data_IF_712083125886
#
_entry.id   IF_712083125886
#
_cell.length_a   1.000
_cell.length_b   1.000
_cell.length_c   1.000
_cell.angle_alpha   90.00
_cell.angle_beta   90.00
_cell.angle_gamma   90.00
#
_symmetry.space_group_name_H-M   'P 1'
#
loop_
_entity.id
_entity.type
_entity.pdbx_description
1 polymer ?
#
# COMPACT_ATOMS: atom_id res chain seq x y z
N UNK A 1 7.30 -8.08 29.09
CA UNK A 1 7.53 -7.90 27.96
C UNK A 1 6.88 -7.60 26.17
N UNK A 2 6.47 -5.82 26.42
CA UNK A 2 5.09 -5.64 25.75
C UNK A 2 5.67 -4.00 25.62
N UNK A 3 6.98 -3.78 25.71
CA UNK A 3 6.92 -2.07 25.49
C UNK A 3 7.76 -1.64 23.95
N UNK A 4 7.88 -2.34 23.14
CA UNK A 4 8.43 -2.06 21.91
C UNK A 4 8.00 -2.08 20.63
N UNK A 5 6.59 -2.33 20.48
CA UNK A 5 5.50 -2.54 19.28
C UNK A 5 5.44 -0.70 18.76
N UNK A 6 4.93 0.12 20.05
CA UNK A 6 5.10 1.08 19.85
C UNK A 6 5.88 1.89 19.09
N UNK A 7 6.79 1.96 18.40
CA UNK A 7 7.78 2.42 17.69
C UNK A 7 8.23 2.58 16.35
N UNK A 8 6.67 1.69 15.55
CA UNK A 8 7.14 1.25 14.53
C UNK A 8 5.61 2.29 13.64
N UNK A 9 4.74 3.05 14.67
CA UNK A 9 3.40 3.22 13.85
C UNK A 9 3.16 5.05 14.44
N UNK A 10 4.19 5.36 14.76
CA UNK A 10 3.83 7.19 14.53
C UNK A 10 4.46 7.39 13.32
N UNK A 11 3.50 8.61 12.52
CA UNK A 11 3.98 9.65 11.78
C UNK A 11 4.53 10.79 12.28
N UNK A 12 5.93 10.61 11.76
CA UNK A 12 6.96 11.33 11.87
C UNK A 12 6.25 13.17 11.49
N UNK A 13 6.20 14.26 12.28
CA UNK A 13 5.83 15.65 12.44
C UNK A 13 6.44 15.90 11.28
N UNK A 14 5.80 16.73 9.49
CA UNK A 14 6.67 17.74 8.93
C UNK A 14 6.60 18.83 8.89
N UNK A 15 7.93 19.14 9.41
CA UNK A 15 8.58 20.53 9.86
C UNK A 15 8.23 21.03 8.70
N UNK A 16 7.74 22.64 8.84
CA UNK A 16 7.88 23.24 7.26
C UNK A 16 8.87 24.10 7.28
N UNK A 17 9.45 24.27 5.85
CA UNK A 17 10.95 25.09 5.50
C UNK A 17 10.33 26.71 5.52
N UNK A 18 11.09 27.39 6.00
CA UNK A 18 10.53 29.30 5.77
C UNK A 18 11.46 29.49 4.51
N UNK A 19 10.64 30.30 4.16
CA UNK A 19 11.23 31.15 2.71
C UNK A 19 11.83 31.82 3.41
N UNK A 20 13.43 31.76 2.05
CA UNK A 20 14.55 32.92 2.13
C UNK A 20 13.98 34.08 0.71
N UNK A 21 14.17 35.04 1.16
CA UNK A 21 14.26 36.19 0.08
C UNK A 21 15.59 36.41 -0.65
N UNK A 22 15.63 37.39 -1.36
CA UNK A 22 17.08 38.16 -2.25
C UNK A 22 16.96 37.13 -3.60
N UNK A 23 17.17 37.63 -5.02
CA UNK A 23 17.34 38.86 -5.20
C UNK A 23 17.05 39.23 -6.95
N UNK A 24 16.50 40.09 -7.44
CA UNK A 24 16.92 40.80 -8.77
C UNK A 24 18.12 40.88 -8.86
N UNK A 25 18.15 40.66 -10.18
CA UNK A 25 19.06 41.13 -11.46
C UNK A 25 18.63 40.74 -12.81
N UNK A 26 18.09 41.85 -13.80
CA UNK A 26 17.83 42.41 -14.85
C UNK A 26 19.11 42.44 -15.71
N UNK A 27 20.01 41.53 -16.44
CA UNK A 27 20.97 41.99 -17.96
C UNK A 27 20.55 41.89 -19.36
N UNK A 28 20.11 42.85 -19.70
CA UNK A 28 20.08 42.66 -20.96
C UNK A 28 21.30 43.00 -21.88
N UNK A 29 21.44 42.07 -22.73
CA UNK A 29 22.52 42.45 -24.30
C UNK A 29 21.80 41.97 -25.07
N UNK A 30 21.94 42.62 -26.08
CA UNK A 30 21.78 43.04 -27.58
C UNK A 30 22.34 42.40 -28.93
N UNK A 31 21.69 42.24 -30.16
CA UNK A 31 22.41 42.36 -31.70
C UNK A 31 22.74 41.03 -31.95
N UNK A 32 21.84 40.69 -32.93
CA UNK A 32 22.21 40.82 -34.52
C UNK A 32 21.49 40.28 -35.19
N UNK A 33 20.62 41.20 -36.07
CA UNK A 33 19.90 41.24 -37.02
C UNK A 33 20.50 41.75 -38.57
N UNK A 34 20.60 41.01 -39.64
CA UNK A 34 20.84 41.17 -40.39
C UNK A 34 19.24 40.17 -41.72
N UNK A 35 19.09 41.84 -42.19
CA UNK A 35 18.15 42.35 -43.11
C UNK A 35 18.33 41.36 -44.56
N UNK A 36 16.91 41.02 -44.59
CA UNK A 36 16.44 41.15 -46.08
C UNK A 36 15.08 41.62 -46.51
N UNK A 37 15.07 42.56 -47.30
CA UNK A 37 13.64 42.87 -47.87
C UNK A 37 14.10 43.62 -49.06
N UNK A 38 13.73 43.66 -50.45
CA UNK A 38 12.79 44.71 -50.68
C UNK A 38 11.80 43.64 -51.60
N UNK A 39 10.53 44.70 -52.25
CA UNK A 39 9.92 45.83 -52.64
C UNK A 39 8.11 45.61 -52.42
N UNK A 40 7.98 46.73 -52.05
CA UNK A 40 6.40 47.27 -52.13
C UNK A 40 6.17 47.84 -53.36
N UNK A 41 5.08 47.59 -53.98
CA UNK A 41 4.33 48.29 -54.82
C UNK A 41 2.60 49.10 -54.33
N UNK A 42 2.80 50.53 -53.93
CA UNK A 42 1.21 50.82 -53.73
C UNK A 42 0.10 50.51 -54.76
N UNK A 43 -0.90 50.71 -53.74
CA UNK A 43 -2.09 51.93 -53.81
C UNK A 43 -3.02 52.10 -52.89
N UNK A 44 -3.07 53.28 -52.58
CA UNK A 44 -3.67 53.68 -51.57
C UNK A 44 -5.09 54.56 -52.04
N UNK A 45 -6.24 53.62 -52.13
CA UNK A 45 -7.54 54.54 -52.50
C UNK A 45 -9.18 54.12 -50.92
N UNK A 46 -9.16 55.31 -50.72
CA UNK A 46 -10.06 55.66 -49.41
C UNK A 46 -11.63 55.34 -49.87
N UNK A 47 -12.54 54.62 -49.43
CA UNK A 47 -13.62 54.81 -49.52
C UNK A 47 -14.27 53.87 -47.53
N UNK A 48 -15.00 54.93 -46.83
CA UNK A 48 -15.89 54.87 -46.01
C UNK A 48 -17.00 54.24 -45.91
N UNK A 49 -17.54 53.46 -46.10
CA UNK A 49 -18.66 52.43 -45.64
C UNK A 49 -19.34 52.57 -44.67
N UNK A 50 -20.05 53.40 -43.99
CA UNK A 50 -20.88 53.03 -43.03
C UNK A 50 -22.32 52.16 -43.02
N UNK A 51 -22.40 51.15 -43.05
CA UNK A 51 -23.20 50.23 -42.71
C UNK A 51 -23.19 49.77 -41.17
N UNK A 52 -24.66 50.72 -40.91
CA UNK A 52 -25.77 50.77 -39.92
C UNK A 52 -26.10 49.46 -40.21
N UNK A 53 -26.17 48.15 -39.79
CA UNK A 53 -27.25 47.41 -39.37
C UNK A 53 -27.03 46.97 -38.33
N UNK A 54 -28.73 46.91 -37.35
CA UNK A 54 -28.57 46.68 -36.38
C UNK A 54 -29.43 44.93 -36.73
N UNK A 55 -28.44 44.12 -36.84
CA UNK A 55 -28.84 42.51 -36.64
C UNK A 55 -29.05 42.50 -36.04
N UNK A 56 -29.92 42.64 -35.04
CA UNK A 56 -30.79 41.96 -33.82
C UNK A 56 -30.31 40.49 -34.05
N UNK A 57 -29.12 40.04 -33.61
CA UNK A 57 -29.29 38.15 -33.88
C UNK A 57 -29.96 37.83 -32.42
N UNK A 58 -31.07 37.20 -32.77
CA UNK A 58 -32.04 36.48 -32.27
C UNK A 58 -30.63 35.25 -31.81
N UNK A 59 -30.34 35.53 -30.51
CA UNK A 59 -29.85 34.39 -29.36
C UNK A 59 -30.75 33.68 -29.29
N UNK A 60 -30.52 32.31 -29.77
CA UNK A 60 -31.57 30.93 -29.89
C UNK A 60 -31.20 30.39 -28.47
N UNK A 61 -32.41 30.73 -27.07
CA UNK A 61 -31.84 30.79 -25.66
C UNK A 61 -31.85 28.81 -26.08
N UNK A 62 -30.85 28.38 -24.98
CA UNK A 62 -30.45 27.04 -24.60
C UNK A 62 -30.50 26.69 -23.39
N UNK A 63 -30.79 25.38 -23.03
CA UNK A 63 -30.82 24.64 -21.37
C UNK A 63 -29.83 23.85 -21.67
N UNK A 64 -28.71 23.84 -20.91
CA UNK A 64 -28.07 22.60 -20.86
C UNK A 64 -28.00 22.11 -19.22
N UNK A 65 -28.11 20.86 -19.25
CA UNK A 65 -28.15 20.01 -18.24
C UNK A 65 -26.96 18.84 -17.85
N UNK A 66 -26.05 19.15 -17.01
CA UNK A 66 -25.12 18.29 -16.35
C UNK A 66 -25.48 17.31 -14.93
N UNK A 67 -25.18 16.38 -15.52
CA UNK A 67 -25.00 15.14 -14.48
C UNK A 67 -23.91 14.66 -14.51
N UNK A 68 -23.75 14.13 -13.11
CA UNK A 68 -22.95 13.50 -12.18
C UNK A 68 -23.39 12.25 -11.70
N UNK A 69 -22.85 10.97 -12.54
CA UNK A 69 -23.45 9.84 -12.41
C UNK A 69 -22.00 8.49 -11.87
N UNK A 70 -22.52 8.01 -11.18
CA UNK A 70 -21.17 6.75 -10.99
C UNK A 70 -21.45 5.31 -11.50
N UNK A 71 -20.42 4.43 -11.63
CA UNK A 71 -21.11 3.26 -12.59
C UNK A 71 -22.51 2.58 -12.03
N UNK A 72 -23.20 2.76 -11.38
CA UNK A 72 -24.93 2.23 -10.86
C UNK A 72 -25.39 3.05 -11.31
N UNK A 73 -25.45 4.12 -12.61
CA UNK A 73 -26.19 5.29 -12.55
C UNK A 73 -27.05 6.49 -11.35
N UNK A 74 -26.20 5.94 -10.02
CA UNK A 74 -26.92 7.13 -9.15
C UNK A 74 -26.50 8.09 -9.12
N UNK A 75 -26.83 8.86 -9.03
CA UNK A 75 -26.06 10.64 -8.79
C UNK A 75 -25.31 11.10 -8.03
N UNK A 76 -24.30 11.54 -7.70
CA UNK A 76 -23.25 11.87 -6.87
C UNK A 76 -23.60 13.31 -6.22
N UNK A 77 -24.31 14.01 -6.47
CA UNK A 77 -24.81 15.33 -6.77
C UNK A 77 -25.90 15.82 -7.55
N UNK A 78 -26.45 17.07 -6.91
CA UNK A 78 -27.79 17.03 -7.68
C UNK A 78 -27.18 17.70 -8.98
N UNK A 79 -27.81 17.69 -10.01
CA UNK A 79 -28.02 18.08 -11.62
C UNK A 79 -27.55 19.43 -11.51
N UNK A 80 -26.77 19.98 -12.64
CA UNK A 80 -26.13 21.38 -13.08
C UNK A 80 -27.38 21.58 -14.05
N UNK A 81 -27.84 23.04 -13.70
CA UNK A 81 -28.48 23.47 -15.04
C UNK A 81 -28.24 25.01 -15.32
N UNK A 82 -27.58 25.34 -16.79
CA UNK A 82 -26.74 26.54 -17.28
C UNK A 82 -27.71 26.73 -18.58
N UNK A 83 -28.10 28.45 -18.57
CA UNK A 83 -29.03 28.60 -19.58
C UNK A 83 -27.78 29.22 -20.32
N UNK A 84 -28.02 29.51 -22.15
CA UNK A 84 -26.79 29.94 -22.94
C UNK A 84 -27.35 30.09 -24.34
N UNK A 85 -26.64 30.03 -25.24
CA UNK A 85 -27.87 30.56 -26.82
C UNK A 85 -26.47 29.35 -27.44
N UNK A 86 -27.37 28.84 -28.57
CA UNK A 86 -26.82 28.23 -29.62
C UNK A 86 -25.55 29.09 -29.92
N UNK A 87 -24.65 27.87 -30.56
CA UNK A 87 -23.10 28.68 -30.79
C UNK A 87 -21.99 29.32 -29.79
N UNK A 88 -22.74 29.71 -28.60
CA UNK A 88 -22.23 30.20 -27.83
C UNK A 88 -21.03 28.90 -27.11
N UNK A 89 -19.88 29.44 -26.82
CA UNK A 89 -18.19 28.66 -26.30
C UNK A 89 -19.05 28.11 -25.20
N UNK A 90 -18.95 26.46 -25.29
CA UNK A 90 -19.48 25.62 -24.10
C UNK A 90 -18.07 25.32 -23.51
N UNK A 91 -17.59 25.76 -21.71
CA UNK A 91 -16.78 25.27 -20.74
C UNK A 91 -17.30 24.53 -19.55
N UNK A 92 -16.55 23.18 -19.38
CA UNK A 92 -17.24 22.73 -17.95
C UNK A 92 -15.91 22.36 -17.38
N UNK A 93 -15.92 22.65 -16.17
CA UNK A 93 -15.02 21.96 -14.95
C UNK A 93 -15.63 20.80 -14.35
N UNK A 94 -14.71 19.80 -14.66
CA UNK A 94 -15.14 18.70 -13.86
C UNK A 94 -15.12 18.77 -12.39
N UNK A 95 -15.60 18.16 -11.43
CA UNK A 95 -15.68 18.30 -10.08
C UNK A 95 -15.03 17.20 -9.85
N UNK A 96 -14.25 16.89 -8.94
CA UNK A 96 -13.67 16.53 -7.69
C UNK A 96 -14.60 15.62 -6.75
N UNK A 97 -14.72 14.59 -6.36
CA UNK A 97 -15.98 14.08 -5.87
C UNK A 97 -14.72 13.29 -4.90
N UNK A 98 -15.08 13.05 -3.35
CA UNK A 98 -14.93 12.25 -2.41
C UNK A 98 -14.73 10.67 -2.72
N UNK A 99 -13.46 10.20 -2.69
CA UNK A 99 -13.15 8.31 -3.15
C UNK A 99 -14.09 8.50 -4.79
N UNK A 100 -14.52 9.61 -5.90
CA UNK A 100 -14.35 9.21 -6.56
C UNK A 100 -13.37 9.60 -7.92
N UNK A 101 -13.28 8.88 -8.88
CA UNK A 101 -12.31 9.61 -9.93
C UNK A 101 -13.38 10.09 -11.44
N UNK A 102 -12.67 10.32 -11.98
CA UNK A 102 -13.34 10.83 -13.25
C UNK A 102 -13.41 9.39 -14.41
N UNK A 103 -14.43 9.23 -14.85
CA UNK A 103 -14.39 8.05 -15.90
C UNK A 103 -14.16 7.97 -17.54
N UNK A 104 -15.04 9.24 -17.82
CA UNK A 104 -15.40 9.89 -19.32
C UNK A 104 -16.73 10.57 -19.20
N UNK A 105 -16.67 11.70 -20.13
CA UNK A 105 -17.89 12.09 -20.16
C UNK A 105 -18.72 12.04 -21.66
N UNK A 106 -19.35 12.41 -21.64
CA UNK A 106 -20.59 12.40 -22.61
C UNK A 106 -21.72 13.33 -22.90
N UNK A 107 -21.94 13.49 -24.37
CA UNK A 107 -23.18 14.88 -25.12
C UNK A 107 -22.42 16.25 -24.67
N UNK A 108 -20.48 16.14 -24.12
CA UNK A 108 -19.47 17.25 -24.59
C UNK A 108 -19.08 17.76 -26.02
N UNK A 109 -19.76 19.33 -25.98
CA UNK A 109 -19.40 19.90 -27.40
C UNK A 109 -18.19 21.42 -27.30
N UNK A 110 -17.73 21.68 -27.94
CA UNK A 110 -17.11 23.24 -27.74
C UNK A 110 -17.91 24.12 -27.72
N UNK A 111 -18.95 24.58 -28.32
CA UNK A 111 -20.39 25.08 -28.57
C UNK A 111 -21.37 24.39 -27.92
N UNK A 112 -22.13 25.59 -27.96
CA UNK A 112 -23.46 24.89 -27.77
C UNK A 112 -24.36 24.51 -29.10
N UNK A 113 -24.63 23.01 -29.25
CA UNK A 113 -25.67 22.65 -30.13
C UNK A 113 -26.65 21.93 -30.32
N UNK A 114 -27.50 22.47 -29.09
CA UNK A 114 -29.02 22.23 -28.96
C UNK A 114 -29.45 23.23 -27.52
N UNK A 115 -31.00 23.31 -28.22
CA UNK A 115 -31.79 23.89 -27.28
C UNK A 115 -31.75 23.50 -25.83
N UNK A 116 -31.67 22.02 -26.42
CA UNK A 116 -31.64 21.12 -24.70
C UNK A 116 -30.59 20.65 -25.11
N UNK A 117 -29.29 20.66 -23.92
CA UNK A 117 -28.35 19.73 -24.72
C UNK A 117 -28.20 18.73 -23.10
N UNK A 118 -27.82 17.84 -23.15
CA UNK A 118 -27.50 17.06 -21.59
C UNK A 118 -25.94 16.67 -22.06
N UNK A 119 -25.60 16.65 -20.65
CA UNK A 119 -23.89 16.40 -20.66
C UNK A 119 -24.16 15.33 -19.44
N UNK A 120 -23.44 13.93 -19.39
CA UNK A 120 -23.45 13.60 -18.27
C UNK A 120 -21.94 13.36 -18.16
N UNK A 121 -21.50 13.42 -16.89
CA UNK A 121 -19.88 13.10 -16.21
C UNK A 121 -20.34 11.75 -15.80
N UNK A 122 -19.20 10.66 -15.86
CA UNK A 122 -19.40 9.76 -15.05
C UNK A 122 -18.20 9.18 -14.45
N UNK A 123 -18.21 9.30 -13.12
CA UNK A 123 -16.82 8.98 -12.56
C UNK A 123 -17.36 6.97 -11.91
N UNK A 124 -16.05 6.91 -11.99
CA UNK A 124 -15.67 5.24 -10.87
C UNK A 124 -15.11 5.47 -9.77
N UNK A 125 -15.41 4.28 -8.30
CA UNK A 125 -15.16 4.49 -7.50
C UNK A 125 -13.19 4.47 -7.20
N UNK A 126 -12.51 5.32 -6.40
CA UNK A 126 -11.26 4.96 -6.32
C UNK A 126 -10.61 3.58 -5.82
N UNK A 127 -9.55 3.15 -5.97
CA UNK A 127 -9.20 1.83 -5.36
C UNK A 127 -8.72 2.41 -4.06
N UNK A 128 -9.21 1.74 -3.06
CA UNK A 128 -8.59 1.52 -1.44
C UNK A 128 -6.97 1.13 -1.79
N UNK A 129 -6.73 1.49 -0.47
CA UNK A 129 -4.95 1.34 -0.16
C UNK A 129 -5.18 -0.87 0.34
N UNK A 130 -4.10 -1.33 -0.42
CA UNK A 130 -4.75 -2.90 -0.42
C UNK A 130 -4.14 -2.95 1.07
N UNK A 131 -4.79 -4.65 1.30
CA UNK A 131 -4.48 -5.36 2.62
C UNK A 131 -3.49 -6.56 2.31
N UNK A 132 -2.91 -6.06 3.10
CA UNK A 132 -1.32 -7.19 3.07
C UNK A 132 -1.03 -8.25 4.35
N UNK A 133 -1.52 -9.77 3.55
CA UNK A 133 -1.54 -10.52 4.48
C UNK A 133 -0.22 -11.42 4.51
N UNK A 134 0.10 -11.33 5.64
CA UNK A 134 1.64 -12.50 5.57
C UNK A 134 1.35 -13.58 6.53
N UNK A 135 2.24 -14.45 6.04
CA UNK A 135 2.53 -16.26 6.93
C UNK A 135 3.32 -16.36 7.52
N UNK A 136 3.65 -15.85 8.98
CA UNK A 136 4.98 -16.03 9.83
C UNK A 136 4.89 -17.41 10.40
N UNK A 137 5.98 -18.40 10.46
CA UNK A 137 6.01 -18.95 11.86
C UNK A 137 6.48 -18.35 13.44
N UNK A 138 5.77 -18.53 14.05
CA UNK A 138 5.52 -17.76 15.07
C UNK A 138 7.18 -17.80 16.45
N UNK A 139 7.79 -19.29 15.90
CA UNK A 139 8.77 -19.58 16.38
C UNK A 139 9.90 -19.15 16.72
N UNK A 140 10.44 -18.71 14.89
CA UNK A 140 11.81 -18.58 14.24
C UNK A 140 11.15 -17.04 13.34
N UNK A 141 10.11 -16.46 13.14
CA UNK A 141 9.79 -15.38 12.25
C UNK A 141 9.89 -15.36 10.80
N UNK A 142 10.33 -16.55 10.38
CA UNK A 142 10.60 -16.45 9.22
C UNK A 142 8.79 -16.76 8.61
N UNK A 143 9.03 -16.44 6.80
CA UNK A 143 8.10 -16.33 5.98
C UNK A 143 8.00 -17.89 5.31
N UNK A 144 7.04 -18.61 5.72
CA UNK A 144 5.68 -19.75 5.40
C UNK A 144 5.56 -19.14 4.12
N UNK A 145 4.86 -18.53 3.63
CA UNK A 145 4.32 -18.01 2.16
C UNK A 145 5.01 -16.67 1.65
N UNK A 146 4.99 -16.47 0.21
CA UNK A 146 4.97 -15.41 -0.63
C UNK A 146 3.89 -14.92 0.13
N UNK A 147 3.76 -13.08 0.75
CA UNK A 147 2.87 -12.22 1.07
C UNK A 147 1.87 -12.12 0.06
N UNK A 148 0.54 -12.07 0.27
CA UNK A 148 -1.01 -11.66 -0.27
C UNK A 148 -1.24 -10.34 -0.28
N UNK A 149 -2.03 -9.77 -1.61
CA UNK A 149 -2.13 -8.65 -1.64
C UNK A 149 -3.63 -8.94 -1.93
N UNK A 150 -4.55 -8.17 -0.66
CA UNK A 150 -5.89 -7.68 -1.43
C UNK A 150 -6.24 -6.64 -2.02
N UNK A 151 -6.76 -6.08 -3.11
CA UNK A 151 -7.51 -5.24 -3.58
C UNK A 151 -8.72 -5.14 -3.62
N UNK A 152 -9.65 -3.51 -3.44
CA UNK A 152 -10.68 -3.70 -3.92
C UNK A 152 -11.38 -1.97 -3.93
N UNK A 153 -12.09 -1.72 -4.38
CA UNK A 153 -12.72 -0.43 -4.38
C UNK A 153 -12.74 0.06 -2.90
N UNK A 154 -12.73 1.42 -2.76
CA UNK A 154 -13.14 1.89 -1.48
C UNK A 154 -14.79 1.79 -0.72
N UNK A 155 -14.26 1.88 0.36
CA UNK A 155 -15.55 1.32 1.34
C UNK A 155 -15.98 -0.48 0.76
N UNK A 156 -15.37 -1.00 -0.49
CA UNK A 156 -15.54 -2.78 -0.68
C UNK A 156 -15.37 -3.59 0.44
N UNK A 157 -16.10 -4.39 0.83
CA UNK A 157 -15.66 -5.10 1.96
C UNK A 157 -14.87 -6.46 1.83
N UNK A 158 -13.83 -6.61 2.85
CA UNK A 158 -13.02 -7.83 2.46
C UNK A 158 -13.18 -8.99 3.65
N UNK A 159 -12.56 -10.06 3.13
CA UNK A 159 -12.43 -11.20 4.18
C UNK A 159 -11.46 -11.93 4.42
N UNK A 160 -10.66 -12.05 4.69
CA UNK A 160 -9.23 -12.34 4.55
C UNK A 160 -9.27 -14.19 4.48
N UNK A 161 -9.10 -14.76 3.78
CA UNK A 161 -9.05 -16.36 4.28
C UNK A 161 -7.98 -17.29 4.73
N UNK A 162 -8.30 -17.75 5.65
CA UNK A 162 -6.67 -17.95 6.27
C UNK A 162 -6.29 -19.48 5.73
N UNK A 163 -5.41 -19.08 5.42
CA UNK A 163 -4.56 -19.82 3.95
C UNK A 163 -4.25 -21.55 5.03
N UNK A 164 -4.37 -22.71 4.49
CA UNK A 164 -3.61 -23.72 4.87
C UNK A 164 -2.34 -24.01 4.31
N UNK A 165 -1.56 -24.17 5.27
CA UNK A 165 0.06 -24.59 5.84
C UNK A 165 0.54 -25.47 5.60
N UNK A 166 0.53 -26.52 5.02
CA UNK A 166 1.20 -28.12 5.20
C UNK A 166 2.33 -28.16 6.82
N UNK A 167 1.54 -28.78 7.47
CA UNK A 167 2.77 -29.27 9.03
C UNK A 167 2.26 -28.24 10.00
N UNK A 168 1.64 -26.97 9.54
CA UNK A 168 1.39 -25.79 10.45
C UNK A 168 0.38 -25.43 10.68
N UNK A 169 -0.08 -25.13 12.19
CA UNK A 169 -1.67 -24.66 12.42
C UNK A 169 -1.48 -23.30 12.74
N UNK A 170 -2.73 -22.47 12.12
CA UNK A 170 -2.90 -21.12 12.56
C UNK A 170 -2.60 -21.08 14.34
N UNK A 171 -1.74 -20.16 15.28
CA UNK A 171 -1.57 -19.91 16.25
C UNK A 171 -1.92 -18.40 17.02
N UNK A 172 -1.52 -17.42 15.90
CA UNK A 172 -2.57 -16.42 16.68
C UNK A 172 -2.67 -15.54 15.18
N UNK A 173 -3.46 -14.18 15.01
CA UNK A 173 -4.00 -13.75 14.07
C UNK A 173 -3.50 -12.21 14.37
N UNK A 174 -3.25 -11.66 13.65
CA UNK A 174 -2.83 -9.65 14.16
C UNK A 174 -3.57 -8.96 12.78
N UNK A 175 -3.98 -8.01 13.48
CA UNK A 175 -5.30 -7.04 12.33
C UNK A 175 -6.15 -7.83 11.80
N UNK A 176 -7.21 -7.16 11.05
CA UNK A 176 -8.47 -7.47 10.95
C UNK A 176 -8.84 -8.13 9.97
N UNK A 177 -9.03 -9.17 10.01
CA UNK A 177 -9.71 -10.82 8.93
C UNK A 177 -10.35 -10.45 8.17
N UNK A 178 -11.68 -9.42 9.00
CA UNK A 178 -12.80 -8.75 7.88
C UNK A 178 -13.17 -7.21 8.51
N UNK A 179 -13.13 -6.57 6.96
CA UNK A 179 -12.90 -4.95 7.11
C UNK A 179 -13.43 -4.93 5.49
N UNK A 180 -12.74 -2.94 5.84
CA UNK A 180 -12.98 -2.43 3.94
C UNK A 180 -12.08 -1.94 3.71
N UNK A 181 -11.58 -1.75 2.38
CA UNK A 181 -10.89 -1.12 1.80
C UNK A 181 -10.96 0.54 2.16
N UNK A 182 -10.06 0.85 2.71
CA UNK A 182 -10.03 2.51 3.02
C UNK A 182 -8.50 3.26 2.55
N UNK A 183 -8.83 4.40 2.87
CA UNK A 183 -7.60 5.46 2.45
C UNK A 183 -5.96 4.99 2.96
N UNK A 184 -6.08 3.97 3.49
CA UNK A 184 -4.82 3.60 4.71
C UNK A 184 -4.21 2.20 4.19
N UNK A 185 -3.45 2.18 4.11
CA UNK A 185 -2.66 0.68 4.33
C UNK A 185 -2.72 -0.41 5.72
N UNK A 186 -3.34 -1.54 5.24
CA UNK A 186 -4.27 -2.56 6.20
C UNK A 186 -2.94 -3.37 6.07
N UNK A 187 -2.89 -4.49 7.52
CA UNK A 187 -2.01 -5.33 7.54
C UNK A 187 -2.45 -6.31 8.71
N UNK A 188 -2.82 -7.57 7.60
CA UNK A 188 -2.57 -8.78 8.51
C UNK A 188 -1.89 -9.96 8.92
N UNK A 189 -1.37 -10.07 10.07
CA UNK A 189 -0.53 -10.69 9.96
C UNK A 189 -0.74 -12.30 10.53
N UNK A 190 -1.16 -13.66 9.82
CA UNK A 190 -0.66 -14.66 10.82
C UNK A 190 0.22 -15.14 11.07
N UNK A 191 0.39 -15.74 12.10
CA UNK A 191 1.17 -16.66 13.05
C UNK A 191 0.99 -18.06 12.73
N UNK A 192 1.65 -18.88 12.57
CA UNK A 192 1.44 -20.70 12.44
C UNK A 192 2.38 -20.81 13.30
N UNK A 193 2.09 -21.94 14.04
CA UNK A 193 2.76 -22.92 14.69
C UNK A 193 3.35 -24.64 14.34
N UNK A 194 4.31 -24.63 14.18
CA UNK A 194 4.41 -26.29 13.57
C UNK A 194 3.17 -27.16 14.53
N UNK A 195 2.56 -27.79 13.49
CA UNK A 195 1.74 -28.90 14.14
C UNK A 195 2.23 -29.58 15.34
N UNK A 196 3.10 -29.92 15.10
CA UNK A 196 4.03 -31.19 16.14
C UNK A 196 4.31 -30.99 17.32
N UNK A 197 4.38 -29.49 17.55
CA UNK A 197 5.43 -28.57 18.79
C UNK A 197 4.02 -27.83 19.72
N UNK A 198 4.14 -28.47 20.98
CA UNK A 198 3.23 -28.52 21.65
C UNK A 198 3.25 -27.34 22.85
N UNK A 199 4.85 -27.16 22.88
CA UNK A 199 5.42 -26.15 23.76
C UNK A 199 6.94 -25.79 23.27
N UNK A 200 7.17 -24.25 23.32
CA UNK A 200 8.00 -23.75 22.91
C UNK A 200 8.67 -22.75 24.43
N UNK A 201 9.55 -23.10 24.66
CA UNK A 201 10.21 -22.37 25.75
C UNK A 201 11.22 -21.21 25.67
N UNK A 202 12.05 -20.38 25.74
CA UNK A 202 13.20 -19.94 25.58
C UNK A 202 14.13 -19.88 27.05
N UNK A 203 14.74 -20.46 27.24
CA UNK A 203 15.55 -21.43 28.48
C UNK A 203 16.99 -21.02 28.47
N UNK A 204 17.92 -20.63 29.69
CA UNK A 204 19.03 -20.48 29.43
C UNK A 204 19.72 -21.10 30.50
N UNK A 205 19.85 -22.26 30.40
CA UNK A 205 21.05 -23.34 31.51
C UNK A 205 22.08 -24.32 30.68
N UNK A 206 22.63 -24.98 31.13
CA UNK A 206 24.12 -25.82 30.54
C UNK A 206 23.61 -27.13 30.77
N UNK A 207 23.91 -27.94 29.75
CA UNK A 207 23.67 -29.15 30.05
C UNK A 207 25.19 -30.35 29.62
N UNK A 208 25.50 -31.02 29.67
CA UNK A 208 26.77 -32.09 29.50
C UNK A 208 25.88 -33.27 28.50
N UNK A 209 26.87 -33.24 27.23
CA UNK A 209 26.47 -34.96 26.57
C UNK A 209 27.02 -35.80 27.50
N UNK A 210 25.89 -36.62 27.62
CA UNK A 210 26.11 -37.96 28.01
C UNK A 210 26.34 -39.25 27.08
N UNK A 211 25.95 -38.89 25.86
CA UNK A 211 26.15 -40.03 24.54
C UNK A 211 26.36 -38.91 23.59
N UNK A 212 26.90 -39.61 22.22
CA UNK A 212 27.32 -38.77 21.50
C UNK A 212 26.29 -38.66 20.65
N UNK A 213 25.81 -37.13 20.79
CA UNK A 213 24.51 -36.30 19.88
C UNK A 213 24.79 -35.76 18.50
N UNK A 214 23.64 -36.59 17.77
CA UNK A 214 23.36 -36.61 16.45
C UNK A 214 23.07 -34.70 16.59
N UNK A 215 23.29 -34.24 15.89
CA UNK A 215 22.97 -32.87 15.54
C UNK A 215 22.31 -32.62 14.52
N UNK A 216 20.97 -31.62 14.55
CA UNK A 216 19.96 -31.46 13.51
C UNK A 216 19.85 -30.09 13.16
N UNK A 217 19.55 -29.78 12.13
CA UNK A 217 19.17 -28.11 11.53
C UNK A 217 18.48 -27.35 12.07
N UNK A 218 17.30 -28.66 12.34
CA UNK A 218 15.81 -27.97 12.87
C UNK A 218 15.59 -29.42 14.03
N UNK A 219 14.13 -28.80 14.63
CA UNK A 219 13.75 -29.52 15.36
C UNK A 219 12.87 -30.43 14.56
N UNK A 220 12.47 -31.70 14.68
CA UNK A 220 11.80 -32.67 13.80
C UNK A 220 12.52 -32.85 12.69
N UNK A 221 13.49 -32.29 12.22
CA UNK A 221 13.98 -32.59 10.75
C UNK A 221 14.77 -33.82 10.74
N UNK A 222 14.70 -34.86 9.75
CA UNK A 222 14.86 -36.24 9.17
C UNK A 222 16.40 -35.91 8.98
N UNK A 223 17.01 -34.88 8.48
CA UNK A 223 18.46 -35.21 7.96
C UNK A 223 19.56 -33.89 9.27
N UNK A 224 20.15 -34.49 9.74
CA UNK A 224 21.10 -34.44 10.08
C UNK A 224 22.77 -34.51 9.62
N UNK A 225 23.41 -33.11 10.60
CA UNK A 225 25.18 -33.38 10.06
C UNK A 225 25.86 -33.78 9.99
N UNK A 226 26.95 -34.40 9.12
CA UNK A 226 27.54 -35.29 9.31
C UNK A 226 28.52 -35.43 10.35
N UNK A 227 28.32 -35.09 12.09
CA UNK A 227 29.36 -35.02 12.79
C UNK A 227 28.34 -35.12 13.93
N UNK A 228 28.82 -35.55 15.49
CA UNK A 228 28.21 -35.73 16.42
C UNK A 228 29.13 -34.57 17.45
N UNK A 229 28.36 -34.36 18.42
CA UNK A 229 29.10 -34.01 19.97
C UNK A 229 29.49 -34.45 20.51
N UNK A 230 31.14 -34.63 21.19
CA UNK A 230 31.65 -35.10 21.79
C UNK A 230 30.71 -35.22 23.22
N UNK A 231 31.09 -36.99 23.55
CA UNK A 231 30.46 -37.17 24.95
C UNK A 231 31.60 -35.91 26.09
N UNK A 232 30.68 -35.64 27.42
CA UNK A 232 31.63 -34.69 28.43
C UNK A 232 31.77 -33.19 27.63
N UNK A 233 31.24 -32.79 26.41
CA UNK A 233 31.24 -31.25 26.41
C UNK A 233 30.17 -30.62 27.06
N UNK A 234 29.96 -29.57 26.99
CA UNK A 234 29.03 -28.45 27.97
C UNK A 234 28.84 -27.25 26.57
N UNK A 235 27.52 -27.57 26.56
CA UNK A 235 27.04 -26.61 25.64
C UNK A 235 25.34 -25.87 26.63
N UNK A 236 25.10 -24.65 25.56
CA UNK A 236 24.16 -23.78 26.58
C UNK A 236 22.98 -23.87 25.47
N UNK A 237 21.93 -24.09 26.02
CA UNK A 237 20.18 -24.11 25.62
C UNK A 237 19.84 -23.17 25.69
N UNK A 238 19.57 -23.00 24.38
CA UNK A 238 18.81 -21.46 24.49
C UNK A 238 16.75 -21.86 24.10
N UNK A 239 16.63 -22.68 23.83
CA UNK A 239 15.21 -23.09 23.24
C UNK A 239 14.81 -24.59 23.61
N UNK A 240 13.83 -24.94 24.28
CA UNK A 240 13.38 -26.52 24.24
C UNK A 240 12.15 -26.37 23.83
N UNK A 241 12.12 -27.18 22.73
CA UNK A 241 10.44 -27.51 22.05
C UNK A 241 9.64 -28.92 22.11
N UNK A 242 8.51 -28.92 23.37
CA UNK A 242 8.47 -30.34 23.41
C UNK A 242 6.77 -30.74 22.33
N UNK A 243 7.57 -31.71 21.66
CA UNK A 243 7.08 -32.65 21.28
C UNK A 243 6.02 -33.83 21.55
N UNK A 244 5.01 -34.07 20.83
CA UNK A 244 4.16 -35.50 20.90
C UNK A 244 5.33 -37.02 21.26
N UNK A 245 6.72 -36.78 21.17
CA UNK A 245 7.07 -38.00 21.12
C UNK A 245 8.85 -37.54 21.76
N UNK A 246 9.14 -36.75 21.99
CA UNK A 246 10.54 -36.21 22.07
C UNK A 246 10.24 -34.72 22.63
N UNK A 247 11.41 -33.91 23.87
CA UNK A 247 11.61 -32.95 23.77
C UNK A 247 13.16 -32.66 22.67
N UNK A 248 13.42 -31.44 22.69
CA UNK A 248 14.24 -31.02 21.23
C UNK A 248 14.76 -29.75 22.39
N UNK A 249 15.94 -29.76 22.31
CA UNK A 249 17.24 -28.22 22.42
C UNK A 249 17.47 -28.00 21.68
N UNK A 250 17.63 -26.54 21.33
CA UNK A 250 18.73 -25.54 20.95
C UNK A 250 19.14 -25.32 21.29
N UNK A 251 20.62 -25.70 20.80
CA UNK A 251 21.80 -24.91 21.05
C UNK A 251 22.61 -23.78 20.54
N UNK A 252 21.89 -22.97 19.82
CA UNK A 252 21.73 -21.86 18.44
C UNK A 252 21.85 -21.93 17.10
N UNK A 253 21.43 -21.17 16.66
CA UNK A 253 21.43 -21.40 15.03
C UNK A 253 20.80 -22.32 14.54
N UNK A 254 21.25 -22.97 13.89
CA UNK A 254 20.69 -24.21 13.20
C UNK A 254 21.44 -25.98 13.89
N UNK A 255 21.77 -25.34 15.04
CA UNK A 255 22.40 -27.05 15.99
C UNK A 255 20.90 -27.10 16.68
N UNK A 256 20.53 -28.01 16.89
CA UNK A 256 19.41 -28.68 17.39
C UNK A 256 19.61 -29.94 17.98
N UNK A 257 19.63 -31.35 19.21
CA UNK A 257 19.86 -32.14 19.55
C UNK A 257 18.55 -32.38 20.21
N UNK A 258 18.69 -34.24 20.90
CA UNK A 258 16.74 -34.78 21.10
C UNK A 258 17.84 -34.43 22.84
N UNK A 259 16.80 -34.05 23.87
CA UNK A 259 17.61 -34.19 25.26
C UNK A 259 17.68 -35.37 25.55
N UNK A 260 17.42 -36.31 25.41
CA UNK A 260 18.00 -37.60 25.96
C UNK A 260 19.45 -38.13 25.52
N UNK A 261 20.07 -36.75 24.88
CA UNK A 261 21.83 -37.11 24.66
C UNK A 261 22.34 -36.37 26.21
N UNK A 262 21.90 -36.21 26.65
CA UNK A 262 22.15 -34.51 27.69
C UNK A 262 21.53 -35.36 29.10
N UNK A 263 22.26 -34.68 30.09
CA UNK A 263 22.15 -34.06 31.46
C UNK A 263 22.12 -32.93 31.66
N UNK A 264 21.39 -32.20 32.22
CA UNK A 264 21.06 -30.70 32.50
C UNK A 264 22.00 -30.64 34.16
N UNK A 265 22.81 -29.41 33.54
CA UNK A 265 24.14 -29.47 35.17
C UNK A 265 23.20 -28.54 35.41
N UNK A 266 22.83 -29.46 36.72
CA UNK A 266 21.97 -28.39 37.85
C UNK A 266 23.14 -27.64 38.52
N UNK A 267 23.07 -26.21 39.09
CA UNK A 267 24.22 -25.64 39.63
C UNK A 267 23.44 -25.01 41.16
N UNK A 268 23.53 -26.42 41.39
CA UNK A 268 23.63 -27.20 43.18
C UNK A 268 24.85 -26.78 43.64
N UNK A 269 25.51 -26.55 43.16
CA UNK A 269 27.12 -26.91 43.48
C UNK A 269 27.46 -24.88 43.83
N UNK A 270 26.30 -24.22 43.96
CA UNK A 270 26.11 -23.25 44.41
C UNK A 270 25.36 -22.73 45.83
N UNK A 271 25.80 -24.09 46.78
CA UNK A 271 25.55 -23.71 47.81
C UNK A 271 26.86 -24.34 48.59
N UNK A 272 28.14 -23.64 48.88
CA UNK A 272 28.66 -23.23 49.98
C UNK A 272 29.67 -21.92 50.05
N UNK A 273 29.79 -22.02 51.73
CA UNK A 273 29.97 -20.97 52.17
C UNK A 273 29.86 -19.47 51.98
#
# INVERSE_FOLDING_TARGET
>A
MFNFIKKLFMPKQKNKPRPKHLAKNSVSMTRNAKNFKPKTIENLDKLTITSKQNALSTKNPATILVKFLNANQNELRSQLIFKSYLGEPLRLTIPQFKNYIFKKIEGMTSIVVATRQTIIIHYKKKLGKPVMVYCFDYDNNTLLKVPEFMTGEINEHYQVKIPAILGYQLHISIGDLDGIFNNEPQNVILYYRHDNWKLVQPVNYLVKIKLPAVVYSHALEKSNYDFKLPVGSVWKVFKEVHTNEQTWLSLGGAEWIKQEYVTKINDETKKIN
#
